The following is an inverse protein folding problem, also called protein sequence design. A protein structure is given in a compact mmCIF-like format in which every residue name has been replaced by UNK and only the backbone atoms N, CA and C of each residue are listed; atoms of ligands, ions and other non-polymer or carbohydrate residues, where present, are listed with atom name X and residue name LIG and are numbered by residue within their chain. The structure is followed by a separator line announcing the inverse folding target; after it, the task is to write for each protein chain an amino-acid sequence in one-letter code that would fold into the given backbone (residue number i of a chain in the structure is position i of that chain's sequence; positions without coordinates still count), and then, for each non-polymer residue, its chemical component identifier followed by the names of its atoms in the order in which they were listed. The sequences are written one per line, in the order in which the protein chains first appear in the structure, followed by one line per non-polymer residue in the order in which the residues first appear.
data_IF_004341806192
#
_entry.id   IF_004341806192
#
_cell.length_a   1.000
_cell.length_b   1.000
_cell.length_c   1.000
_cell.angle_alpha   90.00
_cell.angle_beta   90.00
_cell.angle_gamma   90.00
#
_symmetry.space_group_name_H-M   'P 1'
#
loop_
_entity.id
_entity.type
_entity.pdbx_description
1 polymer ?
#
# COMPACT_ATOMS: atom_id res chain seq x y z
N UNK A 1 2.89 9.29 6.67
CA UNK A 1 3.05 7.93 6.20
C UNK A 1 4.64 7.94 6.67
N UNK A 2 3.94 6.36 7.15
CA UNK A 2 4.68 5.63 8.39
C UNK A 2 5.44 4.45 7.99
N UNK A 3 6.54 3.94 8.96
CA UNK A 3 7.38 3.00 8.64
C UNK A 3 6.67 1.57 8.50
N UNK A 4 5.07 1.59 9.48
CA UNK A 4 4.46 0.40 9.70
C UNK A 4 3.20 0.06 8.52
N UNK A 5 3.19 0.40 7.35
CA UNK A 5 2.44 0.24 6.99
C UNK A 5 2.85 0.19 5.14
N UNK A 6 4.07 0.23 4.72
CA UNK A 6 4.40 -0.09 3.45
C UNK A 6 3.82 -0.56 2.42
N UNK A 7 3.52 -0.27 1.15
CA UNK A 7 3.49 -0.56 0.01
C UNK A 7 4.23 -1.04 -0.40
N UNK A 8 4.36 -1.90 -1.05
CA UNK A 8 4.53 -2.79 -2.36
C UNK A 8 5.41 -1.88 -3.54
N UNK A 9 6.75 -1.62 -3.76
CA UNK A 9 6.88 -1.08 -5.08
C UNK A 9 7.33 -2.01 -6.31
N UNK A 10 8.30 -2.60 -5.98
CA UNK A 10 8.84 -3.38 -7.14
C UNK A 10 8.80 -4.48 -6.39
N UNK A 11 8.82 -5.71 -6.85
CA UNK A 11 9.63 -7.32 -6.81
C UNK A 11 10.40 -7.09 -7.95
N UNK A 12 11.35 -7.76 -8.12
CA UNK A 12 12.88 -7.72 -9.16
C UNK A 12 13.85 -8.44 -8.63
N UNK A 13 14.90 -8.76 -9.28
CA UNK A 13 16.48 -8.96 -9.07
C UNK A 13 17.26 -8.68 -9.73
N UNK A 14 18.61 -8.56 -9.64
CA UNK A 14 20.07 -7.62 -10.01
C UNK A 14 20.41 -8.40 -10.93
N UNK A 15 21.04 -8.34 -11.94
CA UNK A 15 22.05 -9.35 -12.96
C UNK A 15 23.17 -9.25 -12.48
N UNK A 16 23.72 -10.35 -12.36
CA UNK A 16 25.31 -10.65 -11.68
C UNK A 16 26.41 -9.94 -12.33
N UNK A 17 26.18 -8.74 -13.07
CA UNK A 17 27.29 -8.20 -13.68
C UNK A 17 27.65 -6.97 -12.95
N UNK A 18 28.66 -5.97 -13.45
CA UNK A 18 29.30 -4.54 -13.05
C UNK A 18 28.35 -3.11 -13.54
N UNK A 19 27.53 -3.83 -14.47
CA UNK A 19 26.30 -2.65 -14.43
C UNK A 19 25.84 -1.94 -13.68
N UNK A 20 25.20 -0.90 -14.12
CA UNK A 20 24.13 -0.06 -12.88
C UNK A 20 23.18 -0.46 -13.67
N UNK A 21 22.03 -1.02 -13.23
CA UNK A 21 20.66 -0.69 -13.20
C UNK A 21 19.74 -0.03 -12.90
N UNK A 22 18.70 0.36 -12.82
CA UNK A 22 17.36 1.36 -12.78
C UNK A 22 16.25 0.75 -13.12
N UNK A 23 15.63 0.63 -12.23
CA UNK A 23 13.67 -0.02 -12.12
C UNK A 23 12.87 1.16 -11.72
N UNK A 24 11.90 1.41 -12.47
CA UNK A 24 10.16 1.61 -12.30
C UNK A 24 9.84 1.44 -11.60
N UNK A 25 9.75 1.97 -10.18
CA UNK A 25 8.86 1.48 -9.03
C UNK A 25 7.52 2.26 -9.30
N UNK A 26 6.34 1.45 -8.32
CA UNK A 26 4.83 1.64 -8.67
C UNK A 26 5.15 3.21 -7.72
N UNK A 27 4.32 4.28 -9.14
CA UNK A 27 4.54 5.55 -8.03
C UNK A 27 3.09 5.77 -7.92
N UNK A 28 2.10 4.81 -8.82
CA UNK A 28 0.75 5.79 -8.96
C UNK A 28 -0.68 4.67 -8.12
N UNK A 29 -1.76 4.98 -7.72
CA UNK A 29 -2.77 4.21 -7.48
C UNK A 29 -4.13 4.44 -8.40
N UNK A 30 -4.14 3.99 -9.24
CA UNK A 30 -4.95 4.15 -10.76
C UNK A 30 -4.26 4.83 -11.31
N UNK A 31 -4.68 6.73 -11.99
CA UNK A 31 -3.93 7.61 -12.54
C UNK A 31 -3.35 8.98 -11.14
N UNK A 32 -3.51 8.43 -10.22
CA UNK A 32 -3.36 9.29 -9.54
C UNK A 32 -1.80 8.62 -9.00
N UNK A 33 -0.64 9.92 -8.74
CA UNK A 33 0.55 10.21 -8.23
C UNK A 33 0.74 9.83 -6.62
N UNK A 34 1.26 8.98 -5.07
CA UNK A 34 1.43 8.98 -4.09
C UNK A 34 2.53 9.45 -3.45
N UNK A 35 3.20 10.06 -2.73
CA UNK A 35 4.72 10.44 -2.42
C UNK A 35 4.85 9.66 -1.50
N UNK A 36 6.73 9.01 -1.08
CA UNK A 36 6.70 8.28 -0.27
C UNK A 36 7.86 9.05 0.55
N UNK A 37 7.44 8.73 2.00
CA UNK A 37 8.79 9.51 2.95
C UNK A 37 9.88 8.11 3.09
N UNK A 38 9.60 7.25 3.40
CA UNK A 38 10.26 6.21 3.52
C UNK A 38 10.38 5.22 2.28
N UNK A 39 11.43 4.50 2.08
CA UNK A 39 12.11 3.62 1.28
C UNK A 39 12.44 2.32 2.01
N UNK A 40 11.83 1.29 1.76
CA UNK A 40 12.36 -0.03 2.06
C UNK A 40 13.16 -1.80 1.41
N UNK A 41 14.16 -1.85 1.23
CA UNK A 41 14.86 -2.36 0.41
C UNK A 41 14.50 -3.33 1.64
N UNK A 42 13.75 -4.72 0.19
CA UNK A 42 14.37 -5.80 1.02
C UNK A 42 14.61 -7.30 0.76
N UNK A 43 16.40 -7.60 0.60
CA UNK A 43 16.67 -8.43 -0.29
C UNK A 43 16.14 -9.68 0.24
N UNK A 44 15.97 -10.53 -0.65
CA UNK A 44 15.31 -11.75 -0.71
C UNK A 44 16.33 -12.91 -0.83
N UNK A 45 17.19 -12.94 -1.87
CA UNK A 45 17.90 -13.93 -2.70
C UNK A 45 19.20 -13.39 -3.10
N UNK A 46 20.40 -14.09 -2.75
CA UNK A 46 22.09 -13.66 -3.41
C UNK A 46 22.28 -14.72 -4.36
N UNK A 47 23.03 -14.45 -4.83
CA UNK A 47 23.40 -15.07 -6.56
C UNK A 47 24.49 -16.01 -6.23
N UNK A 48 25.21 -16.26 -4.60
CA UNK A 48 25.30 -16.68 -4.47
C UNK A 48 25.48 -18.10 -3.26
N UNK A 49 25.17 -19.68 -3.09
CA UNK A 49 24.03 -19.58 -1.81
C UNK A 49 24.46 -19.82 -0.61
N UNK A 50 25.83 -19.03 0.00
CA UNK A 50 25.99 -18.63 1.30
C UNK A 50 26.96 -17.11 1.48
N UNK A 51 26.48 -16.07 0.98
CA UNK A 51 26.77 -15.10 1.50
C UNK A 51 25.77 -14.12 1.75
N UNK A 52 26.23 -13.54 2.78
CA UNK A 52 25.42 -12.26 2.80
C UNK A 52 24.71 -11.33 1.93
N UNK A 53 23.57 -10.77 2.20
CA UNK A 53 23.09 -9.35 1.05
C UNK A 53 23.93 -8.37 1.43
N UNK A 54 24.35 -8.06 0.23
CA UNK A 54 24.79 -6.89 -0.17
C UNK A 54 24.53 -5.73 -1.02
N UNK A 55 24.24 -4.60 -0.51
CA UNK A 55 24.09 -3.27 -1.57
C UNK A 55 25.40 -2.18 -1.44
N UNK A 56 25.66 -2.72 -2.63
CA UNK A 56 26.68 -1.68 -3.39
C UNK A 56 26.26 0.29 -3.51
N UNK A 57 25.24 0.49 -4.12
CA UNK A 57 24.86 1.57 -4.09
C UNK A 57 23.79 1.31 -4.61
N UNK A 58 22.80 2.86 -4.00
CA UNK A 58 21.19 3.18 -4.08
C UNK A 58 21.43 4.58 -4.62
N UNK A 59 20.24 4.79 -5.53
CA UNK A 59 19.76 6.20 -6.10
C UNK A 59 18.28 6.16 -6.04
N UNK A 60 17.97 7.08 -5.79
CA UNK A 60 16.40 7.42 -5.43
C UNK A 60 15.83 8.42 -6.33
N UNK A 61 15.49 8.12 -7.19
CA UNK A 61 15.27 9.48 -8.46
C UNK A 61 13.68 9.78 -8.58
N UNK A 62 12.96 11.11 -8.64
CA UNK A 62 11.96 11.41 -8.70
C UNK A 62 11.32 12.80 -8.47
N UNK A 63 10.11 13.05 -8.56
CA UNK A 63 9.96 14.27 -8.39
C UNK A 63 9.40 14.50 -6.62
N UNK A 64 10.62 15.81 -6.17
CA UNK A 64 10.72 16.81 -4.85
C UNK A 64 9.79 17.69 -5.17
N UNK A 65 9.21 18.20 -6.06
CA UNK A 65 8.84 19.51 -6.18
C UNK A 65 7.44 19.75 -5.30
N UNK A 66 7.44 20.84 -4.02
CA UNK A 66 6.73 20.86 -3.54
C UNK A 66 5.34 21.23 -4.27
N UNK A 67 4.97 21.67 -5.54
CA UNK A 67 4.20 22.45 -5.73
C UNK A 67 3.14 21.34 -6.24
N UNK A 68 3.92 19.96 -6.82
CA UNK A 68 3.35 18.90 -7.04
C UNK A 68 3.28 17.64 -6.30
N UNK A 69 3.97 17.73 -5.15
CA UNK A 69 4.22 16.72 -4.00
C UNK A 69 2.92 17.17 -3.14
N UNK A 70 2.76 18.47 -2.87
CA UNK A 70 1.63 18.64 -1.39
C UNK A 70 0.14 18.38 -2.22
N UNK A 71 -0.21 18.58 -3.12
CA UNK A 71 -1.72 18.17 -3.87
C UNK A 71 -1.39 16.38 -3.55
N UNK A 72 -0.48 15.85 -3.72
CA UNK A 72 -0.70 14.01 -4.46
C UNK A 72 -0.64 13.99 -2.83
N UNK A 73 0.23 14.37 -1.49
CA UNK A 73 -0.23 13.92 -0.50
C UNK A 73 -1.06 14.23 0.36
N UNK A 74 -1.86 15.62 -0.25
CA UNK A 74 -3.19 15.69 0.43
C UNK A 74 -4.13 14.67 -0.08
N UNK A 75 -4.11 14.82 -1.36
CA UNK A 75 -4.92 13.17 -1.92
C UNK A 75 -4.90 11.88 -1.15
N UNK A 76 -3.51 11.43 -1.37
CA UNK A 76 -2.84 10.39 -0.80
C UNK A 76 -3.77 10.02 0.95
N UNK A 77 -3.75 11.02 1.76
CA UNK A 77 -3.86 11.56 2.79
C UNK A 77 -5.66 10.87 3.18
N UNK A 78 -6.27 11.18 2.15
CA UNK A 78 -7.50 11.13 2.36
C UNK A 78 -8.06 9.83 1.61
N UNK A 79 -7.25 9.41 0.77
CA UNK A 79 -7.39 7.81 -0.35
C UNK A 79 -6.82 7.05 0.89
N UNK A 80 -5.78 7.16 1.94
CA UNK A 80 -5.29 6.30 3.07
C UNK A 80 -6.47 6.37 4.04
N UNK A 81 -7.45 7.72 4.41
CA UNK A 81 -8.23 6.90 5.66
C UNK A 81 -9.32 6.45 4.91
N UNK A 82 -9.87 6.54 4.24
CA UNK A 82 -11.17 6.00 3.10
C UNK A 82 -10.39 4.13 3.12
N UNK A 83 -9.50 3.83 3.41
CA UNK A 83 -8.96 2.52 3.05
C UNK A 83 -8.44 2.17 4.57
N UNK A 84 -8.28 3.02 5.22
CA UNK A 84 -8.20 2.46 6.92
C UNK A 84 -9.85 2.48 7.59
N UNK A 85 -10.55 2.84 6.90
CA UNK A 85 -11.70 2.72 7.31
C UNK A 85 -12.75 1.86 6.98
N UNK A 86 -12.04 1.11 5.84
CA UNK A 86 -12.56 0.27 4.83
C UNK A 86 -12.33 -1.14 5.55
N UNK A 87 -10.82 -1.35 5.91
CA UNK A 87 -10.38 -2.54 6.74
C UNK A 87 -11.21 -2.66 8.35
N UNK A 88 -11.03 -1.74 8.84
CA UNK A 88 -11.73 -1.63 10.05
C UNK A 88 -13.08 -2.06 10.01
N UNK A 89 -13.84 -1.93 8.96
CA UNK A 89 -14.96 -2.32 8.63
C UNK A 89 -14.84 -3.61 8.42
N UNK A 90 -14.01 -4.05 7.31
CA UNK A 90 -13.60 -5.59 7.11
C UNK A 90 -12.93 -6.39 8.48
N UNK A 91 -12.41 -5.76 9.18
CA UNK A 91 -12.22 -6.35 10.28
C UNK A 91 -13.32 -6.73 11.18
N UNK A 92 -13.83 -5.40 11.27
CA UNK A 92 -15.06 -5.58 12.59
C UNK A 92 -16.10 -6.67 12.01
N UNK A 93 -16.44 -6.54 10.87
CA UNK A 93 -17.35 -7.44 10.07
C UNK A 93 -16.80 -9.33 10.42
N UNK A 94 -15.69 -9.28 10.12
CA UNK A 94 -14.70 -10.53 10.55
C UNK A 94 -14.62 -11.28 11.71
N UNK A 95 -14.81 -10.40 13.14
CA UNK A 95 -14.81 -10.71 14.21
C UNK A 95 -16.02 -10.37 14.86
N UNK A 96 -17.39 -10.55 14.25
CA UNK A 96 -18.44 -10.23 14.66
C UNK A 96 -18.86 -8.94 15.94
N UNK A 97 -17.83 -7.96 15.50
CA UNK A 97 -18.17 -7.04 16.56
C UNK A 97 -19.29 -5.76 15.17
N UNK A 98 -20.78 -6.49 15.46
CA UNK A 98 -21.35 -5.66 14.67
C UNK A 98 -22.02 -4.27 15.19
N UNK A 99 -22.16 -3.30 16.77
CA UNK A 99 -22.38 -2.56 16.92
C UNK A 99 -21.49 -1.30 16.62
N UNK A 100 -19.84 -2.04 16.33
CA UNK A 100 -18.81 -1.00 16.18
C UNK A 100 -19.04 -0.78 14.90
N UNK A 101 -19.28 -1.93 13.89
CA UNK A 101 -19.70 -1.98 12.49
C UNK A 101 -20.66 -1.09 11.72
N UNK A 102 -22.19 -0.95 12.51
CA UNK A 102 -23.14 -0.62 11.94
C UNK A 102 -23.04 1.06 12.38
N UNK A 103 -22.25 1.13 13.90
CA UNK A 103 -21.51 2.69 13.98
C UNK A 103 -21.08 3.49 12.89
N UNK A 104 -19.95 2.97 12.36
CA UNK A 104 -19.17 3.32 12.04
C UNK A 104 -19.40 3.62 10.34
N UNK A 105 -20.09 2.58 9.91
CA UNK A 105 -20.67 2.27 8.67
C UNK A 105 -21.69 3.79 8.49
N UNK A 106 -22.60 3.83 9.33
CA UNK A 106 -23.23 4.83 9.20
C UNK A 106 -22.80 5.85 9.47
N UNK A 107 -21.63 6.48 9.85
CA UNK A 107 -20.81 7.54 10.04
C UNK A 107 -19.96 7.84 8.70
N UNK A 108 -19.48 7.11 8.29
CA UNK A 108 -18.33 7.02 7.28
C UNK A 108 -19.17 7.11 5.55
N UNK A 109 -20.58 6.51 5.55
CA UNK A 109 -21.17 5.73 4.45
C UNK A 109 -19.94 5.22 3.08
N UNK A 110 -18.96 5.13 4.03
CA UNK A 110 -17.90 4.29 3.14
C UNK A 110 -18.53 2.69 2.95
N UNK A 111 -18.76 2.37 1.19
CA UNK A 111 -19.01 1.34 1.22
C UNK A 111 -18.06 -0.17 1.10
N UNK A 112 -17.75 -0.73 2.50
CA UNK A 112 -16.53 -1.72 2.95
C UNK A 112 -16.83 -2.61 1.10
N UNK A 113 -17.99 -3.18 0.51
CA UNK A 113 -17.67 -3.59 -0.75
C UNK A 113 -18.86 -4.03 -1.92
N UNK A 114 -19.15 -4.05 -3.00
CA UNK A 114 -19.98 -4.27 -3.35
C UNK A 114 -21.30 -4.79 -2.92
N UNK A 115 -22.36 -4.23 -3.20
CA UNK A 115 -23.32 -4.34 -2.51
C UNK A 115 -24.19 -6.00 -3.07
N UNK A 116 -23.64 -6.76 -4.17
CA UNK A 116 -23.69 -7.66 -4.43
C UNK A 116 -23.50 -8.71 -3.29
N UNK A 117 -21.87 -8.65 -3.11
CA UNK A 117 -20.99 -9.39 -2.09
C UNK A 117 -21.75 -9.48 -0.79
N UNK A 118 -22.38 -8.10 -0.24
CA UNK A 118 -22.73 -8.18 1.00
C UNK A 118 -24.19 -9.10 0.86
N UNK A 119 -24.73 -8.48 0.16
CA UNK A 119 -26.35 -9.83 -0.39
C UNK A 119 -25.99 -11.30 -0.26
N UNK A 120 -24.86 -11.56 -0.41
CA UNK A 120 -23.82 -13.03 -0.72
C UNK A 120 -23.62 -13.35 0.85
N UNK A 121 -23.00 -12.30 1.74
CA UNK A 121 -22.57 -12.87 2.42
C UNK A 121 -23.97 -12.98 3.45
N UNK A 122 -24.75 -11.76 3.78
CA UNK A 122 -26.05 -12.10 4.77
C UNK A 122 -26.91 -13.14 4.31
N UNK A 123 -26.78 -13.86 3.71
CA UNK A 123 -27.27 -14.93 2.68
C UNK A 123 -26.93 -16.28 3.35
N UNK A 124 -25.32 -16.72 3.44
CA UNK A 124 -24.69 -17.62 3.45
C UNK A 124 -24.00 -17.97 4.53
N UNK A 125 -24.04 -16.66 5.39
CA UNK A 125 -23.42 -16.33 6.89
C UNK A 125 -23.99 -16.54 7.72
N UNK A 126 -25.90 -17.55 7.77
CA UNK A 126 -25.72 -17.69 8.58
C UNK A 126 -25.42 -18.99 9.28
#
# INVERSE_FOLDING_TARGET
MNEENMTELLSSGLKNDYNKETFTLKHKIDEQMFPCRFIKIVPLLSWGPSFNFSIWYVELSGIDDPDIVQPCLNWYSKYREQEAIRLCLKHFRQHNYTEAFESLQKKTKIALEHPMLTDIHDKLVL
#
